data_IF_363082292958
#
_entry.id   IF_363082292958
#
_cell.length_a   1.000
_cell.length_b   1.000
_cell.length_c   1.000
_cell.angle_alpha   90.00
_cell.angle_beta   90.00
_cell.angle_gamma   90.00
#
_symmetry.space_group_name_H-M   'P 1'
#
loop_
_entity.id
_entity.type
_entity.pdbx_description
1 polymer ?
#
# COMPACT_ATOMS: atom_id res chain seq x y z
N UNK A 1 -7.15 4.40 -18.01
CA UNK A 1 -7.11 3.88 -16.70
C UNK A 1 -6.89 2.45 -15.74
N UNK A 2 -5.63 1.19 -16.16
CA UNK A 2 -5.23 0.13 -15.88
C UNK A 2 -4.58 0.26 -14.37
N UNK A 3 -3.15 1.27 -14.55
CA UNK A 3 -2.65 1.95 -13.75
C UNK A 3 -3.53 1.65 -12.29
N UNK A 4 -4.48 3.09 -12.28
CA UNK A 4 -5.42 3.18 -11.04
C UNK A 4 -5.99 1.96 -10.74
N UNK A 5 -6.31 1.01 -11.47
CA UNK A 5 -7.19 -0.24 -10.65
C UNK A 5 -5.84 -1.12 -10.18
N UNK A 6 -4.97 -1.68 -10.89
CA UNK A 6 -3.68 -2.02 -10.22
C UNK A 6 -3.21 -1.15 -8.61
N UNK A 7 -2.71 -0.08 -8.78
CA UNK A 7 -2.38 0.49 -7.35
C UNK A 7 -3.59 0.34 -6.70
N UNK A 8 -4.98 0.34 -6.60
CA UNK A 8 -6.12 0.00 -5.39
C UNK A 8 -5.91 -1.27 -5.44
N UNK A 9 -5.90 -2.39 -6.29
CA UNK A 9 -5.74 -3.90 -5.66
C UNK A 9 -4.48 -4.21 -4.91
N UNK A 10 -3.38 -3.58 -5.02
CA UNK A 10 -2.40 -3.86 -4.35
C UNK A 10 -2.19 -3.48 -2.52
N UNK A 11 -2.94 -1.95 -2.43
CA UNK A 11 -3.46 -1.64 -1.68
C UNK A 11 -4.14 -2.28 -0.64
N UNK A 12 -5.19 -2.84 -1.38
CA UNK A 12 -6.36 -4.03 -0.63
C UNK A 12 -5.93 -5.17 -0.50
N UNK A 13 -4.57 -5.44 -0.98
CA UNK A 13 -4.33 -6.78 -0.81
C UNK A 13 -3.35 -6.44 0.49
N UNK A 14 -2.91 -5.80 0.96
CA UNK A 14 -2.15 -5.23 2.29
C UNK A 14 -3.42 -5.28 3.20
N UNK A 15 -4.29 -4.37 2.90
CA UNK A 15 -5.27 -4.03 3.82
C UNK A 15 -5.84 -5.58 4.30
N UNK A 16 -6.27 -6.59 3.16
CA UNK A 16 -6.43 -7.99 2.96
C UNK A 16 -5.49 -8.70 4.11
N UNK A 17 -4.44 -8.45 4.16
CA UNK A 17 -3.13 -9.18 4.88
C UNK A 17 -3.59 -8.79 6.52
N UNK A 18 -3.61 -7.60 6.68
CA UNK A 18 -3.87 -6.94 7.93
C UNK A 18 -4.99 -7.43 8.70
N UNK A 19 -6.26 -7.47 7.76
CA UNK A 19 -7.72 -7.59 8.07
C UNK A 19 -7.43 -9.34 8.41
N UNK A 20 -6.69 -10.39 8.23
CA UNK A 20 -6.12 -12.12 8.18
C UNK A 20 -5.82 -11.98 9.56
N UNK A 21 -5.38 -10.74 9.95
CA UNK A 21 -4.07 -10.80 11.43
C UNK A 21 -2.85 -11.49 10.89
N UNK A 22 -2.10 -11.83 9.76
CA UNK A 22 -1.37 -12.22 9.26
C UNK A 22 -0.09 -10.91 8.98
N UNK A 23 0.97 -10.80 10.36
CA UNK A 23 1.97 -9.61 10.37
C UNK A 23 3.24 -10.05 9.42
N UNK A 24 3.39 -11.03 9.07
CA UNK A 24 4.32 -11.24 8.10
C UNK A 24 3.97 -11.48 6.66
N UNK A 25 2.69 -12.04 6.11
CA UNK A 25 2.46 -11.37 5.00
C UNK A 25 1.22 -10.18 4.67
N UNK A 26 1.40 -9.45 5.68
CA UNK A 26 1.24 -7.45 5.68
C UNK A 26 2.37 -7.24 5.39
N UNK A 27 3.64 -7.32 5.77
CA UNK A 27 4.78 -7.33 5.56
C UNK A 27 5.39 -6.99 4.12
N UNK A 28 5.33 -8.51 3.39
CA UNK A 28 5.49 -8.81 2.18
C UNK A 28 4.78 -8.12 1.10
N UNK A 29 3.55 -7.97 1.76
CA UNK A 29 2.47 -7.44 0.52
C UNK A 29 2.94 -5.98 0.42
N UNK A 30 3.05 -5.28 1.75
CA UNK A 30 3.52 -3.72 1.93
C UNK A 30 5.06 -3.60 1.45
N UNK A 31 5.99 -4.19 1.16
CA UNK A 31 7.32 -3.94 0.41
C UNK A 31 6.98 -4.04 -1.00
N UNK A 32 6.10 -4.79 -1.46
CA UNK A 32 5.14 -5.14 -2.87
C UNK A 32 4.66 -3.42 -3.12
N UNK A 33 3.91 -3.41 -2.67
CA UNK A 33 3.01 -2.12 -2.94
C UNK A 33 4.11 -0.74 -2.53
N UNK A 34 4.73 -0.55 -1.77
CA UNK A 34 5.25 0.65 -1.85
C UNK A 34 6.00 0.88 -3.42
N UNK A 35 6.65 0.09 -3.95
CA UNK A 35 7.34 0.98 -5.31
C UNK A 35 6.07 1.37 -5.99
N UNK A 36 5.56 0.12 -6.51
CA UNK A 36 3.82 0.44 -7.38
C UNK A 36 3.21 1.85 -6.62
N UNK A 37 2.99 2.40 -5.52
CA UNK A 37 2.62 3.80 -5.05
C UNK A 37 3.37 4.90 -5.58
N UNK A 38 4.72 4.48 -5.25
CA UNK A 38 5.51 5.44 -5.84
C UNK A 38 5.79 5.67 -7.31
N UNK A 39 5.52 4.78 -7.88
CA UNK A 39 5.96 4.49 -9.52
C UNK A 39 4.38 5.61 -10.22
N UNK A 40 3.29 4.98 -9.38
CA UNK A 40 2.13 5.91 -9.86
C UNK A 40 1.82 7.19 -9.29
N UNK A 41 2.64 7.83 -8.28
CA UNK A 41 3.26 9.48 -7.97
C UNK A 41 3.93 9.78 -9.09
N UNK A 42 4.93 8.87 -9.45
CA UNK A 42 5.99 9.82 -10.37
C UNK A 42 5.32 10.24 -11.48
N UNK A 43 4.56 8.83 -12.20
CA UNK A 43 3.60 9.12 -13.61
C UNK A 43 2.48 10.32 -13.21
N UNK A 44 1.96 11.37 -11.93
CA UNK A 44 1.01 12.05 -12.26
C UNK A 44 -0.10 11.26 -11.72
N UNK A 45 -0.37 10.10 -11.41
CA UNK A 45 -1.62 9.45 -11.49
C UNK A 45 -2.00 9.70 -9.67
N UNK A 46 -1.03 9.92 -9.37
CA UNK A 46 -2.11 10.06 -7.51
C UNK A 46 -1.16 11.29 -7.37
N UNK A 47 -1.03 12.45 -6.23
CA UNK A 47 -0.44 13.44 -5.76
C UNK A 47 0.54 13.01 -4.69
N UNK A 48 2.05 13.33 -4.84
CA UNK A 48 3.00 12.73 -3.82
C UNK A 48 2.42 12.59 -2.53
N UNK A 49 1.65 13.82 -1.78
CA UNK A 49 1.32 13.81 -0.48
C UNK A 49 0.30 12.36 -0.33
N UNK A 50 -0.78 12.09 -1.59
CA UNK A 50 -1.38 10.93 -1.96
C UNK A 50 -0.92 9.28 -1.34
N UNK A 51 0.17 9.56 -1.79
CA UNK A 51 1.53 8.47 -1.78
C UNK A 51 1.86 8.15 -0.44
N UNK A 52 2.54 9.62 0.32
CA UNK A 52 3.01 9.83 1.71
C UNK A 52 1.73 9.61 2.45
N UNK A 53 0.94 9.78 2.71
CA UNK A 53 -0.39 9.25 3.33
C UNK A 53 -0.58 8.01 3.38
N UNK A 54 -0.55 7.17 1.99
CA UNK A 54 -1.06 5.55 1.65
C UNK A 54 0.40 4.51 2.43
N UNK A 55 1.22 5.22 2.28
CA UNK A 55 2.58 4.67 3.42
C UNK A 55 2.31 4.62 4.31
N UNK A 56 2.32 6.18 5.00
CA UNK A 56 2.41 6.51 6.60
C UNK A 56 0.90 5.38 7.25
N UNK A 57 -0.34 5.56 6.22
CA UNK A 57 -1.29 4.43 7.13
C UNK A 57 -0.92 3.11 7.28
N UNK A 58 -0.65 2.82 6.35
CA UNK A 58 -0.88 0.97 6.08
C UNK A 58 0.73 0.80 7.00
N UNK A 59 1.14 1.21 7.26
CA UNK A 59 2.87 1.26 8.30
C UNK A 59 2.28 1.33 9.25
N UNK A 60 1.36 2.45 10.00
CA UNK A 60 0.86 2.48 11.17
C UNK A 60 -0.45 1.09 11.40
N UNK A 61 -1.17 0.85 11.08
CA UNK A 61 -1.70 -0.15 10.90
C UNK A 61 -0.80 -1.62 10.91
N UNK A 62 0.07 -1.73 10.23
CA UNK A 62 1.25 -3.31 10.33
C UNK A 62 1.72 -2.45 11.71
N UNK A 63 2.69 -1.50 12.62
CA UNK A 63 2.72 -1.61 13.68
C UNK A 63 2.04 -1.66 14.81
N UNK A 64 0.37 -1.32 14.64
CA UNK A 64 -0.42 -1.37 15.74
C UNK A 64 -1.08 -3.29 15.68
N UNK A 65 -0.60 -3.56 14.76
CA UNK A 65 -0.36 -5.23 15.30
C UNK A 65 0.34 -5.78 15.43
N UNK A 66 1.62 -5.10 16.14
CA UNK A 66 2.95 -5.22 17.08
C UNK A 66 2.29 -6.19 17.99
#
# INVERSE_FOLDING_TARGET
>A
MAQRSTLRTFIKKVVKAIRAQDKDAAIQAFKEAVPQIDRAARKGLIHANKAARHKSRLNAHIKAMA
#
